data_IF_182040225056
#
_entry.id   IF_182040225056
#
_cell.length_a   1.000
_cell.length_b   1.000
_cell.length_c   1.000
_cell.angle_alpha   90.00
_cell.angle_beta   90.00
_cell.angle_gamma   90.00
#
_symmetry.space_group_name_H-M   'P 1'
#
loop_
_entity.id
_entity.type
_entity.pdbx_description
1 polymer ?
#
# COMPACT_ATOMS: atom_id res chain seq x y z
N UNK A 1 2.18 -0.23 -26.55
CA UNK A 1 1.56 -0.32 -25.33
C UNK A 1 2.25 -1.74 -25.11
N UNK A 2 3.41 -1.59 -23.81
CA UNK A 2 3.93 -2.41 -23.33
C UNK A 2 3.40 -3.16 -21.78
N UNK A 3 3.17 -4.30 -21.40
CA UNK A 3 3.35 -4.79 -20.37
C UNK A 3 4.22 -4.91 -19.39
N UNK A 4 4.16 -4.40 -17.91
CA UNK A 4 5.26 -4.51 -16.93
C UNK A 4 5.43 -5.61 -16.36
N UNK A 5 4.26 -6.31 -15.88
CA UNK A 5 4.04 -7.70 -14.64
C UNK A 5 4.94 -8.64 -15.23
N UNK A 6 5.21 -9.46 -14.45
CA UNK A 6 6.23 -10.52 -14.61
C UNK A 6 4.89 -11.65 -14.10
N UNK A 7 5.48 -12.83 -13.73
CA UNK A 7 4.89 -14.52 -13.18
C UNK A 7 4.61 -14.02 -11.77
N UNK A 8 5.12 -13.15 -11.14
CA UNK A 8 4.85 -12.87 -9.42
C UNK A 8 3.60 -12.70 -8.79
N UNK A 9 2.90 -13.13 -8.11
CA UNK A 9 1.65 -12.53 -8.06
C UNK A 9 1.25 -11.72 -6.79
N UNK A 10 -0.03 -11.24 -7.32
CA UNK A 10 0.20 -9.65 -6.45
C UNK A 10 -1.24 -9.80 -5.14
N UNK A 11 -1.83 -10.87 -5.64
CA UNK A 11 -2.87 -11.16 -4.59
C UNK A 11 -3.07 -12.80 -3.88
N UNK A 12 -2.99 -12.84 -2.80
CA UNK A 12 -2.89 -13.63 -1.41
C UNK A 12 -3.97 -13.73 -0.96
N UNK A 13 -4.93 -15.19 -0.80
CA UNK A 13 -5.95 -14.90 0.04
C UNK A 13 -5.86 -16.79 0.51
N UNK A 14 -5.75 -16.43 2.24
CA UNK A 14 -5.68 -17.60 2.55
C UNK A 14 -6.85 -19.09 1.97
N UNK A 15 -6.37 -19.70 1.83
CA UNK A 15 -6.94 -21.13 1.40
C UNK A 15 -7.13 -20.89 -0.32
N UNK A 16 -6.64 -19.74 -1.13
CA UNK A 16 -6.38 -19.76 -2.20
C UNK A 16 -5.26 -19.86 -2.93
N UNK A 17 -5.62 -20.07 -4.58
CA UNK A 17 -4.06 -20.25 -4.69
C UNK A 17 -3.91 -18.58 -5.34
N UNK A 18 -2.29 -17.96 -5.52
CA UNK A 18 -1.68 -16.50 -5.32
C UNK A 18 -2.26 -16.63 -6.65
N UNK A 19 -2.58 -15.11 -7.36
CA UNK A 19 -3.11 -14.46 -8.15
C UNK A 19 -2.68 -13.37 -8.66
N UNK A 20 -2.85 -12.87 -10.19
CA UNK A 20 -2.13 -11.74 -11.12
C UNK A 20 -3.70 -11.14 -11.12
N UNK A 21 -3.88 -10.17 -10.14
CA UNK A 21 -4.70 -9.13 -10.28
C UNK A 21 -4.43 -8.01 -10.44
N UNK A 22 -3.34 -7.14 -10.12
CA UNK A 22 -3.37 -6.03 -10.83
C UNK A 22 -2.03 -5.93 -12.06
N UNK A 23 -2.24 -5.28 -12.54
CA UNK A 23 -2.11 -4.71 -14.32
C UNK A 23 -1.14 -3.62 -14.57
N UNK A 24 -0.38 -3.51 -15.04
CA UNK A 24 1.02 -2.05 -15.21
C UNK A 24 1.21 -2.26 -16.60
N UNK A 25 0.70 -1.23 -17.07
CA UNK A 25 1.33 -1.07 -18.45
C UNK A 25 2.02 0.19 -18.90
N UNK A 26 2.72 0.69 -19.62
CA UNK A 26 3.59 1.74 -20.06
C UNK A 26 3.21 2.17 -21.74
N UNK A 27 4.29 3.30 -21.93
CA UNK A 27 4.14 3.46 -23.39
C UNK A 27 5.66 2.90 -23.79
N UNK A 28 5.85 2.42 -24.88
CA UNK A 28 7.07 1.94 -25.30
C UNK A 28 8.44 2.92 -24.87
N UNK A 29 8.45 3.95 -24.78
CA UNK A 29 9.45 4.49 -25.02
C UNK A 29 10.14 5.09 -23.62
N UNK A 30 8.63 4.32 -22.46
CA UNK A 30 9.12 3.77 -20.80
C UNK A 30 10.14 2.76 -20.53
N UNK A 31 9.67 1.87 -21.55
CA UNK A 31 10.33 0.34 -21.10
C UNK A 31 11.52 -0.04 -20.57
N UNK A 32 12.14 0.54 -21.40
CA UNK A 32 13.73 0.40 -20.91
C UNK A 32 14.63 1.16 -19.52
N UNK A 33 13.39 2.45 -19.26
CA UNK A 33 14.25 3.26 -18.18
C UNK A 33 12.87 2.70 -16.70
N UNK A 34 11.80 1.49 -16.59
CA UNK A 34 11.61 1.30 -15.74
C UNK A 34 11.72 -0.15 -14.78
N UNK A 35 12.19 0.08 -13.70
CA UNK A 35 11.72 -1.39 -13.28
C UNK A 35 10.68 -1.55 -12.36
N UNK A 36 10.11 -2.75 -12.60
CA UNK A 36 9.30 -3.32 -11.86
C UNK A 36 9.17 -4.44 -11.06
N UNK A 37 8.84 -4.63 -9.77
CA UNK A 37 8.89 -5.25 -8.76
C UNK A 37 7.45 -5.63 -8.09
N UNK A 38 7.19 -6.53 -7.53
CA UNK A 38 6.19 -7.21 -6.52
C UNK A 38 6.86 -7.12 -4.99
N UNK A 39 6.39 -6.50 -4.34
CA UNK A 39 6.75 -6.81 -2.33
C UNK A 39 6.80 -8.22 -2.12
N UNK A 40 7.19 -8.55 -1.37
CA UNK A 40 7.07 -9.87 -1.05
C UNK A 40 6.44 -9.82 0.28
N UNK A 41 6.03 -8.87 0.82
CA UNK A 41 5.05 -8.61 1.91
C UNK A 41 3.31 -8.23 1.70
N UNK A 42 2.29 -8.76 2.12
CA UNK A 42 1.10 -7.87 1.69
C UNK A 42 0.59 -6.76 2.16
N UNK A 43 1.34 -6.64 3.37
CA UNK A 43 1.22 -5.33 4.25
C UNK A 43 0.23 -5.38 5.36
N UNK A 44 -0.37 -6.62 5.58
CA UNK A 44 -1.73 -6.68 5.79
C UNK A 44 -2.99 -6.72 5.27
N UNK A 45 -2.42 -6.52 4.31
CA UNK A 45 -3.47 -6.84 3.01
C UNK A 45 -3.53 -8.22 2.52
N UNK A 46 -4.18 -8.48 1.65
CA UNK A 46 -4.91 -9.62 0.54
C UNK A 46 -3.92 -9.35 -0.88
N UNK A 47 -3.80 -8.12 -0.99
CA UNK A 47 -2.62 -7.35 -2.22
C UNK A 47 -1.18 -6.89 -1.19
N UNK A 48 -0.46 -7.94 -2.31
CA UNK A 48 1.31 -7.30 -2.80
C UNK A 48 1.23 -5.73 -3.68
N UNK A 49 1.74 -4.85 -2.69
CA UNK A 49 2.17 -3.61 -3.42
C UNK A 49 2.83 -4.04 -4.73
N UNK A 50 2.52 -3.46 -5.84
CA UNK A 50 3.36 -3.27 -6.57
C UNK A 50 4.37 -2.20 -6.59
N UNK A 51 5.46 -2.06 -7.22
CA UNK A 51 6.78 -0.88 -7.32
C UNK A 51 7.30 -0.66 -8.41
N UNK A 52 7.34 0.28 -8.75
CA UNK A 52 7.63 0.81 -10.47
C UNK A 52 8.72 1.89 -9.90
N UNK A 53 10.07 2.14 -10.56
CA UNK A 53 11.06 3.16 -10.58
C UNK A 53 11.22 3.35 -11.96
N UNK A 54 12.12 4.38 -11.35
CA UNK A 54 12.85 5.14 -12.68
C UNK A 54 14.47 4.77 -12.73
N UNK A 55 15.18 4.88 -13.65
CA UNK A 55 16.61 4.64 -13.53
C UNK A 55 17.24 5.68 -14.36
N UNK A 56 16.26 6.95 -14.18
CA UNK A 56 16.75 8.20 -13.47
C UNK A 56 17.45 8.84 -12.27
N UNK A 57 18.53 9.36 -12.64
CA UNK A 57 19.71 9.42 -11.65
C UNK A 57 19.20 10.45 -10.22
N UNK A 58 19.83 10.13 -9.42
CA UNK A 58 19.55 10.67 -7.53
C UNK A 58 19.12 11.85 -7.82
N UNK A 59 17.88 12.72 -8.20
CA UNK A 59 17.71 13.91 -7.36
C UNK A 59 16.74 13.70 -6.41
N UNK A 60 16.43 14.03 -5.45
CA UNK A 60 15.21 14.01 -4.14
C UNK A 60 15.61 12.85 -3.38
N UNK A 61 15.98 12.80 -2.01
CA UNK A 61 15.78 12.18 -0.80
C UNK A 61 14.55 10.51 -0.75
N UNK A 62 14.89 9.83 0.54
CA UNK A 62 13.60 8.79 0.64
C UNK A 62 12.84 9.33 0.65
N UNK A 63 11.18 8.67 -0.29
CA UNK A 63 10.21 8.91 0.42
C UNK A 63 9.98 8.21 0.97
N UNK A 64 9.28 9.09 2.34
CA UNK A 64 8.84 8.36 3.37
C UNK A 64 7.30 7.68 3.32
N UNK A 65 6.85 6.57 3.23
CA UNK A 65 5.72 5.90 3.28
C UNK A 65 5.28 5.78 4.48
N UNK A 66 4.03 5.99 4.70
CA UNK A 66 3.71 5.54 6.30
C UNK A 66 2.38 4.95 6.03
N UNK A 67 2.54 3.74 6.95
CA UNK A 67 1.15 2.34 6.96
C UNK A 67 0.75 2.09 8.40
N UNK A 68 -0.37 1.79 8.04
CA UNK A 68 -1.08 1.56 9.19
C UNK A 68 -0.98 0.03 9.64
N UNK A 69 -0.76 0.19 10.46
CA UNK A 69 -0.67 -1.69 10.92
C UNK A 69 -2.10 -2.32 11.52
N UNK A 70 -2.75 -2.38 10.30
CA UNK A 70 -4.07 -2.80 10.12
C UNK A 70 -5.00 -3.38 11.42
N UNK A 71 -4.24 -4.62 11.73
CA UNK A 71 -4.53 -5.50 12.79
C UNK A 71 -4.33 -5.17 14.19
N UNK A 72 -3.70 -4.33 14.79
CA UNK A 72 -3.55 -3.10 15.65
C UNK A 72 -4.24 -2.70 15.65
N UNK A 73 -4.35 -1.71 14.89
CA UNK A 73 -5.16 -0.75 14.76
C UNK A 73 -6.86 -1.40 15.33
N UNK A 74 -7.29 -2.40 14.37
CA UNK A 74 -8.78 -3.04 14.48
C UNK A 74 -8.83 -3.48 16.28
N UNK A 75 -7.52 -3.85 16.96
CA UNK A 75 -7.50 -4.76 18.18
C UNK A 75 -7.33 -3.44 19.21
N UNK A 76 -7.21 -2.52 18.95
CA UNK A 76 -7.06 -1.36 19.70
C UNK A 76 -8.32 -0.21 19.67
N UNK A 77 -8.81 -0.38 18.46
CA UNK A 77 -10.19 0.16 18.34
C UNK A 77 -11.22 -0.17 19.19
N UNK A 78 -11.26 -1.81 18.92
CA UNK A 78 -12.19 -2.77 19.38
C UNK A 78 -12.00 -2.75 21.28
N UNK A 79 -10.47 -2.84 21.22
CA UNK A 79 -10.78 -2.45 23.59
C UNK A 79 -11.08 -1.38 23.57
N UNK A 80 -10.87 -0.17 22.55
CA UNK A 80 -11.33 1.31 23.38
C UNK A 80 -12.57 1.06 23.52
N UNK A 81 -13.51 0.69 22.12
CA UNK A 81 -15.09 0.57 22.35
C UNK A 81 -15.35 -0.51 23.14
N UNK A 82 -15.00 -1.24 23.93
CA UNK A 82 -15.49 -2.40 24.68
C UNK A 82 -15.55 -1.84 25.69
N UNK A 83 -14.45 -0.68 26.06
CA UNK A 83 -14.18 -0.07 27.82
C UNK A 83 -15.14 1.29 27.54
N UNK A 84 -15.38 2.25 26.44
CA UNK A 84 -16.16 3.43 26.33
C UNK A 84 -17.36 3.08 25.93
N UNK A 85 -18.53 3.30 26.88
CA UNK A 85 -20.04 2.83 27.04
C UNK A 85 -20.69 3.58 26.00
N UNK A 86 -19.88 4.51 25.34
CA UNK A 86 -20.83 5.96 25.22
C UNK A 86 -20.26 6.73 24.17
N UNK A 87 -19.55 6.57 23.15
CA UNK A 87 -19.15 7.49 21.82
C UNK A 87 -20.48 7.90 21.56
N UNK A 88 -20.89 9.03 21.80
CA UNK A 88 -21.89 10.45 21.81
C UNK A 88 -22.33 10.79 20.25
N UNK A 89 -21.50 10.80 19.75
CA UNK A 89 -21.30 11.38 18.62
C UNK A 89 -20.15 11.04 17.56
N UNK A 90 -20.66 11.18 16.16
CA UNK A 90 -20.11 10.77 15.38
C UNK A 90 -18.60 11.54 15.03
N UNK A 91 -18.54 12.47 15.34
CA UNK A 91 -17.53 13.52 15.30
C UNK A 91 -16.20 12.98 16.62
N UNK A 92 -17.30 12.31 17.78
CA UNK A 92 -16.05 11.82 18.91
C UNK A 92 -15.58 10.30 18.18
N UNK A 93 -16.02 9.99 17.10
CA UNK A 93 -15.70 8.11 16.84
C UNK A 93 -14.94 8.94 15.83
N UNK A 94 -15.37 9.74 15.20
CA UNK A 94 -14.14 10.19 13.44
C UNK A 94 -12.35 10.65 14.94
N UNK A 95 -12.79 11.70 15.56
CA UNK A 95 -11.75 11.87 16.37
C UNK A 95 -10.91 10.74 17.17
N UNK A 96 -11.55 9.71 17.70
CA UNK A 96 -10.99 8.33 18.10
C UNK A 96 -9.98 7.74 16.93
N UNK A 97 -11.02 7.33 15.92
CA UNK A 97 -10.05 6.92 14.72
C UNK A 97 -9.22 7.34 14.25
N UNK A 98 -8.58 8.61 13.88
CA UNK A 98 -7.65 9.46 13.27
C UNK A 98 -6.98 9.19 14.43
N UNK A 99 -7.07 9.30 15.82
CA UNK A 99 -6.11 9.21 17.05
C UNK A 99 -5.13 7.82 16.56
N UNK A 100 -5.92 6.83 16.83
CA UNK A 100 -5.76 5.39 16.94
C UNK A 100 -5.22 5.24 15.52
N UNK A 101 -5.41 5.45 14.42
CA UNK A 101 -4.71 5.43 13.17
C UNK A 101 -3.29 5.99 12.82
N UNK A 102 -3.15 7.54 13.77
CA UNK A 102 -1.68 8.04 13.93
C UNK A 102 -0.94 7.19 14.79
N UNK A 103 -1.40 6.40 16.15
CA UNK A 103 -0.74 5.94 16.95
C UNK A 103 -0.06 4.49 16.30
N UNK A 104 -1.25 3.82 15.34
CA UNK A 104 -0.54 2.30 14.68
C UNK A 104 -0.32 3.00 13.39
N UNK A 105 0.07 4.19 13.02
CA UNK A 105 0.95 4.37 11.45
C UNK A 105 2.78 4.11 12.32
N UNK A 106 3.43 3.14 11.22
CA UNK A 106 4.50 3.02 10.88
C UNK A 106 5.28 3.65 10.37
N UNK A 107 6.23 4.45 10.25
CA UNK A 107 6.80 4.85 9.27
C UNK A 107 8.24 3.90 8.49
N UNK A 108 8.01 3.52 7.34
CA UNK A 108 8.77 2.77 6.71
C UNK A 108 9.51 4.09 5.65
N UNK A 109 10.73 3.65 5.81
CA UNK A 109 12.02 4.34 4.76
C UNK A 109 12.08 3.16 3.09
N UNK A 110 11.74 3.28 1.98
CA UNK A 110 12.27 3.35 1.03
C UNK A 110 11.03 3.16 -0.18
N UNK A 111 11.01 4.25 -0.78
CA UNK A 111 10.48 4.45 -2.03
C UNK A 111 10.91 5.65 -2.37
N UNK A 112 11.06 5.15 -3.89
CA UNK A 112 12.03 6.09 -4.86
C UNK A 112 10.81 6.83 -5.69
N UNK A 113 10.63 8.20 -5.43
CA UNK A 113 9.93 8.90 -5.81
C UNK A 113 9.19 8.79 -6.81
N UNK A 114 8.26 10.19 -7.13
CA UNK A 114 6.95 10.59 -8.20
C UNK A 114 7.01 10.45 -9.28
N UNK A 115 6.28 10.13 -10.45
CA UNK A 115 6.32 9.66 -11.72
C UNK A 115 5.18 10.76 -12.57
N UNK A 116 5.01 10.82 -13.85
CA UNK A 116 4.40 11.18 -14.61
C UNK A 116 3.32 9.61 -15.26
N UNK A 117 2.33 9.83 -15.32
CA UNK A 117 0.75 9.45 -15.86
C UNK A 117 1.56 8.10 -16.22
N UNK A 118 0.89 6.64 -15.22
CA UNK A 118 1.19 5.68 -15.27
C UNK A 118 -0.46 5.39 -14.51
N UNK A 119 -0.33 4.42 -15.06
CA UNK A 119 -1.85 3.59 -14.90
C UNK A 119 -1.96 2.02 -14.55
N UNK A 120 -1.93 1.91 -13.24
CA UNK A 120 -2.17 0.70 -12.02
C UNK A 120 -3.91 0.27 -12.31
N UNK A 121 -3.71 -0.51 -13.05
CA UNK A 121 -5.49 -1.34 -13.04
C UNK A 121 -5.17 -2.22 -11.68
N UNK A 122 -6.55 -1.82 -10.72
CA UNK A 122 -7.08 -3.42 -10.11
C UNK A 122 -7.85 -4.17 -10.22
N UNK A 123 -8.46 -5.11 -10.03
CA UNK A 123 -9.38 -6.10 -10.47
C UNK A 123 -9.51 -6.21 -9.16
#
# INVERSE_FOLDING_TARGET
>A
MCILNTSDPTYFKQGCNPSLLDLSICSPDLLYEIQWTVHNDTFDSDHCPVEISFNHGNTKGPSVRRRIHWGNFGKSLNSILDMENDIHSIQSFEKLCNQEKNNNTLIQDKFSKKVPTMVVFRV
#
